data_IF_305470501848
#
_entry.id   IF_305470501848
#
_cell.length_a   1.000
_cell.length_b   1.000
_cell.length_c   1.000
_cell.angle_alpha   90.00
_cell.angle_beta   90.00
_cell.angle_gamma   90.00
#
_symmetry.space_group_name_H-M   'P 1'
#
loop_
_entity.id
_entity.type
_entity.pdbx_description
1 polymer ?
#
# COMPACT_ATOMS: atom_id res chain seq x y z
N UNK A 1 7.78 -1.69 3.25
CA UNK A 1 8.97 -1.34 3.81
C UNK A 1 9.68 -0.34 3.09
N UNK A 2 9.68 -0.41 1.80
CA UNK A 2 9.99 0.68 0.70
C UNK A 2 9.08 1.96 0.33
N UNK A 3 8.59 2.19 1.32
CA UNK A 3 7.11 2.89 1.10
C UNK A 3 7.72 4.22 1.91
N UNK A 4 8.43 5.18 2.33
CA UNK A 4 9.16 6.68 3.16
C UNK A 4 8.42 6.95 2.28
N UNK A 5 9.15 7.29 1.03
CA UNK A 5 9.21 8.37 0.00
C UNK A 5 7.44 8.48 -0.48
N UNK A 6 6.83 7.34 -0.44
CA UNK A 6 5.33 7.32 -0.98
C UNK A 6 4.58 8.01 0.35
N UNK A 7 5.15 8.02 1.40
CA UNK A 7 4.28 8.70 2.68
C UNK A 7 4.69 10.13 2.94
N UNK A 8 5.93 10.54 2.49
CA UNK A 8 6.32 11.62 2.18
C UNK A 8 5.75 12.55 1.60
N UNK A 9 5.18 11.84 0.12
CA UNK A 9 4.62 12.84 -0.82
C UNK A 9 3.10 13.22 -0.39
N UNK A 10 2.68 12.12 -0.10
CA UNK A 10 0.94 12.10 0.26
C UNK A 10 0.82 12.43 1.58
N UNK A 11 1.35 13.66 2.12
CA UNK A 11 0.97 14.66 2.55
C UNK A 11 1.36 14.24 4.40
N UNK A 12 2.49 13.21 4.59
CA UNK A 12 3.35 12.88 5.80
C UNK A 12 4.65 13.34 5.78
N UNK A 13 5.44 14.29 5.32
CA UNK A 13 6.57 14.79 5.22
C UNK A 13 6.59 15.00 6.60
N UNK A 14 6.23 16.33 7.15
CA UNK A 14 6.82 16.43 8.63
C UNK A 14 6.68 15.73 9.45
N UNK A 15 5.69 14.03 9.66
CA UNK A 15 5.77 13.34 10.46
C UNK A 15 6.78 12.14 10.23
N UNK A 16 7.56 11.87 9.29
CA UNK A 16 8.30 11.39 8.90
C UNK A 16 9.39 10.69 9.75
N UNK A 17 10.25 11.65 10.34
CA UNK A 17 10.62 11.70 12.13
C UNK A 17 10.45 11.26 13.08
N UNK A 18 9.04 10.50 12.80
CA UNK A 18 8.56 9.52 14.21
C UNK A 18 8.06 8.15 13.26
N UNK A 19 8.91 7.77 12.42
CA UNK A 19 8.27 6.50 11.97
C UNK A 19 9.39 5.55 12.66
N UNK A 20 8.10 4.36 12.42
CA UNK A 20 8.62 3.12 13.60
C UNK A 20 8.66 3.37 15.24
N UNK A 21 8.28 4.80 15.98
CA UNK A 21 7.88 5.11 16.83
C UNK A 21 6.57 4.79 17.76
N UNK A 22 6.46 4.66 18.82
CA UNK A 22 5.13 4.43 19.99
C UNK A 22 4.50 5.92 19.15
N UNK A 23 3.22 5.68 19.10
CA UNK A 23 2.02 6.60 19.07
C UNK A 23 2.81 7.27 17.53
N UNK A 24 3.77 7.10 16.43
CA UNK A 24 3.90 7.78 15.59
C UNK A 24 3.78 6.96 13.99
N UNK A 25 4.53 7.05 12.88
CA UNK A 25 4.21 6.66 11.11
C UNK A 25 4.72 4.81 11.67
N UNK A 26 3.94 4.09 10.96
CA UNK A 26 3.83 2.97 10.89
C UNK A 26 5.27 2.91 9.60
N UNK A 27 6.24 1.47 9.83
CA UNK A 27 7.01 1.63 9.09
C UNK A 27 6.70 0.67 7.41
N UNK A 28 5.37 0.31 7.39
CA UNK A 28 4.64 0.26 6.33
C UNK A 28 3.46 1.17 5.88
N UNK A 29 2.75 0.71 4.74
CA UNK A 29 1.48 1.26 4.46
C UNK A 29 0.42 0.73 5.26
N UNK A 30 -0.46 1.59 6.09
CA UNK A 30 -1.53 1.66 6.94
C UNK A 30 -2.74 2.08 6.76
N UNK A 31 -3.75 1.46 6.31
CA UNK A 31 -5.16 2.31 6.14
C UNK A 31 -5.36 3.03 6.91
N UNK A 32 -6.15 2.73 7.95
CA UNK A 32 -5.91 3.80 9.49
C UNK A 32 -5.28 5.03 9.37
N UNK A 33 -3.77 4.98 8.46
CA UNK A 33 -2.94 6.08 8.64
C UNK A 33 -3.08 7.03 7.73
N UNK A 34 -3.72 6.45 6.06
CA UNK A 34 -3.51 7.76 5.51
C UNK A 34 -4.74 6.91 4.36
N UNK A 35 -5.75 7.89 3.49
CA UNK A 35 -6.31 7.36 2.75
C UNK A 35 -5.32 6.87 1.37
N UNK A 36 -4.33 7.18 0.81
CA UNK A 36 -3.33 7.00 0.20
C UNK A 36 -2.48 5.62 0.42
N UNK A 37 -3.02 4.79 1.48
CA UNK A 37 -2.38 4.04 1.83
C UNK A 37 -3.46 2.83 1.97
N UNK A 38 -3.89 2.25 0.65
CA UNK A 38 -4.65 1.29 0.20
C UNK A 38 -4.98 0.00 0.57
N UNK A 39 -3.95 -0.54 0.91
CA UNK A 39 -3.59 -1.96 1.76
C UNK A 39 -2.68 -1.98 2.96
N UNK A 40 -2.86 -2.52 3.67
CA UNK A 40 -1.87 -2.57 4.74
C UNK A 40 -0.86 -3.84 4.69
N UNK A 41 0.49 -3.07 4.08
CA UNK A 41 1.26 -4.24 4.03
C UNK A 41 2.49 -4.96 5.43
N UNK A 42 2.44 -5.90 5.05
CA UNK A 42 3.71 -5.64 6.13
C UNK A 42 4.50 -7.67 5.87
N UNK A 43 3.87 -8.17 5.48
CA UNK A 43 4.12 -10.35 5.34
C UNK A 43 4.43 -9.26 3.59
N UNK A 44 5.09 -9.92 3.02
CA UNK A 44 5.57 -10.00 1.45
C UNK A 44 4.51 -10.57 0.83
N UNK A 45 4.59 -10.51 -0.60
CA UNK A 45 4.31 -11.16 -1.66
C UNK A 45 2.38 -10.91 -1.43
N UNK A 46 1.95 -10.37 -0.93
CA UNK A 46 0.38 -9.77 -1.07
C UNK A 46 0.46 -9.07 -1.86
N UNK A 47 1.06 -8.62 -2.35
CA UNK A 47 0.41 -7.16 -3.39
C UNK A 47 -0.22 -7.14 -4.53
N UNK A 48 0.47 -8.49 -5.02
CA UNK A 48 -0.42 -9.02 -6.44
C UNK A 48 -2.16 -9.24 -6.40
N UNK A 49 -1.98 -10.18 -5.32
CA UNK A 49 -3.33 -10.75 -5.07
C UNK A 49 -4.34 -9.60 -4.82
N UNK A 50 -3.70 -8.65 -4.06
CA UNK A 50 -4.62 -7.31 -3.69
C UNK A 50 -5.00 -6.65 -4.50
N UNK A 51 -3.97 -6.28 -5.65
CA UNK A 51 -4.11 -5.23 -6.88
C UNK A 51 -5.17 -6.08 -7.61
N UNK A 52 -5.18 -7.25 -7.42
CA UNK A 52 -6.15 -8.27 -8.19
C UNK A 52 -7.39 -7.94 -8.21
N UNK A 53 -7.91 -8.15 -6.48
CA UNK A 53 -8.91 -7.78 -6.12
C UNK A 53 -9.55 -6.40 -6.24
N UNK A 54 -8.69 -5.50 -5.95
CA UNK A 54 -9.06 -4.36 -6.75
C UNK A 54 -9.61 -3.94 -8.05
N UNK A 55 -8.71 -4.23 -9.21
CA UNK A 55 -8.87 -4.26 -10.55
C UNK A 55 -10.46 -5.02 -10.80
N UNK A 56 -10.37 -6.34 -10.03
CA UNK A 56 -11.94 -7.14 -10.13
C UNK A 56 -12.95 -5.95 -9.58
N UNK A 57 -13.23 -5.19 -8.06
CA UNK A 57 -13.96 -4.36 -7.64
C UNK A 57 -14.34 -3.64 -8.82
N UNK A 58 -13.11 -2.64 -9.33
CA UNK A 58 -13.68 -1.33 -10.17
C UNK A 58 -14.20 -2.17 -11.41
N UNK A 59 -14.11 -3.53 -11.73
CA UNK A 59 -14.53 -4.32 -13.15
C UNK A 59 -16.04 -4.23 -12.63
N UNK A 60 -16.81 -4.73 -11.57
CA UNK A 60 -17.89 -4.59 -10.96
C UNK A 60 -18.67 -3.37 -11.07
N UNK A 61 -18.28 -2.23 -10.79
CA UNK A 61 -18.79 -0.93 -10.77
C UNK A 61 -18.07 -0.39 -9.56
N UNK A 62 -17.18 -0.34 -8.74
CA UNK A 62 -16.65 -0.57 -7.36
C UNK A 62 -15.80 1.09 -7.64
N UNK A 63 -16.61 2.39 -6.81
CA UNK A 63 -16.20 3.46 -7.01
C UNK A 63 -14.68 4.04 -5.95
N UNK A 64 -13.84 4.29 -6.18
CA UNK A 64 -13.10 4.98 -5.75
C UNK A 64 -12.77 6.88 -5.75
N UNK A 65 -13.25 7.47 -4.50
CA UNK A 65 -13.29 8.75 -4.79
C UNK A 65 -12.05 9.34 -5.03
N UNK A 66 -10.97 8.56 -4.88
CA UNK A 66 -9.45 9.23 -5.03
C UNK A 66 -9.23 9.05 -6.08
N UNK A 67 -9.84 8.23 -7.03
CA UNK A 67 -8.74 7.99 -8.53
C UNK A 67 -9.84 7.25 -9.32
N UNK A 68 -9.39 6.49 -10.04
CA UNK A 68 -9.95 6.33 -11.77
C UNK A 68 -9.95 4.38 -11.27
N UNK A 69 -9.87 4.03 -10.47
CA UNK A 69 -9.57 2.30 -10.05
C UNK A 69 -8.38 1.49 -10.34
N UNK A 70 -7.56 2.30 -10.98
CA UNK A 70 -6.52 1.36 -11.79
C UNK A 70 -5.46 0.91 -10.11
N UNK A 71 -5.44 -0.15 -10.09
CA UNK A 71 -4.62 -1.20 -9.93
C UNK A 71 -3.44 -1.31 -9.77
N UNK A 72 -2.11 -1.01 -9.50
CA UNK A 72 -0.75 -0.79 -9.48
C UNK A 72 -0.08 -1.32 -8.34
N UNK A 73 0.53 -2.70 -8.48
CA UNK A 73 1.45 -2.93 -7.19
C UNK A 73 2.69 -3.22 -7.90
N UNK A 74 3.57 -2.68 -6.77
CA UNK A 74 4.70 -2.74 -6.82
C UNK A 74 5.66 -3.63 -5.92
N UNK A 75 6.21 -4.91 -6.30
CA UNK A 75 6.74 -5.92 -5.67
C UNK A 75 8.10 -5.78 -5.60
N UNK A 76 9.16 -6.49 -4.96
CA UNK A 76 10.43 -6.96 -4.71
C UNK A 76 10.59 -7.78 -5.22
N UNK A 77 11.86 -8.39 -5.91
CA UNK A 77 12.21 -9.43 -6.59
C UNK A 77 12.41 -10.50 -5.28
N UNK A 78 12.79 -10.04 -3.97
CA UNK A 78 12.66 -11.10 -3.49
C UNK A 78 11.39 -11.65 -2.60
N UNK A 79 10.12 -10.53 -2.62
CA UNK A 79 8.54 -11.10 -2.78
C UNK A 79 8.15 -11.25 -4.05
N UNK A 80 8.85 -11.54 -4.80
CA UNK A 80 7.73 -12.60 -5.94
C UNK A 80 8.34 -14.11 -5.73
N UNK A 81 9.31 -14.47 -5.24
CA UNK A 81 9.65 -15.48 -4.95
C UNK A 81 8.98 -16.64 -3.69
N UNK A 82 7.69 -15.73 -3.36
CA UNK A 82 6.82 -16.62 -2.16
C UNK A 82 5.38 -16.96 -3.49
N UNK A 83 5.15 -18.50 -3.19
CA UNK A 83 4.03 -18.49 -4.10
C UNK A 83 2.67 -17.72 -3.95
N UNK A 84 2.64 -17.21 -2.95
CA UNK A 84 1.44 -16.25 -3.34
C UNK A 84 1.29 -14.84 -4.30
N UNK A 85 2.43 -14.93 -5.16
CA UNK A 85 3.26 -14.19 -6.26
C UNK A 85 2.95 -15.14 -7.19
N UNK A 86 2.65 -16.17 -7.45
CA UNK A 86 2.92 -16.80 -8.62
C UNK A 86 0.98 -17.07 -8.76
#
# INVERSE_FOLDING_TARGET
>A
HQCYPHKILTGRRDRIRTLRMKDGLSGFTKRSESPYDPFGAAHSSTSISAALGFAVARDLGGVIPEGNGDAIAVIGDGSMSAGMAF
#
